data_IF_133789417565
#
_entry.id   IF_133789417565
#
_cell.length_a   1.000
_cell.length_b   1.000
_cell.length_c   1.000
_cell.angle_alpha   90.00
_cell.angle_beta   90.00
_cell.angle_gamma   90.00
#
_symmetry.space_group_name_H-M   'P 1'
#
loop_
_entity.id
_entity.type
_entity.pdbx_description
1 polymer ?
#
# COMPACT_ATOMS: atom_id res chain seq x y z
N UNK A 1 -5.30 13.11 7.95
CA UNK A 1 -5.60 11.87 7.10
C UNK A 1 -5.20 12.05 6.14
N UNK A 2 -4.88 12.05 4.90
CA UNK A 2 -4.42 12.16 3.77
C UNK A 2 -5.91 12.36 2.94
N UNK A 3 -5.95 13.78 2.10
CA UNK A 3 -7.13 13.76 1.44
C UNK A 3 -7.19 13.47 0.07
N UNK A 4 -8.42 12.95 0.10
CA UNK A 4 -8.65 12.37 -1.25
C UNK A 4 -7.60 12.72 -2.71
N UNK A 5 -7.08 11.72 -4.22
CA UNK A 5 -6.49 12.13 -4.69
C UNK A 5 -7.08 12.99 -5.87
N UNK A 6 -8.51 13.74 -5.86
CA UNK A 6 -9.25 14.33 -6.94
C UNK A 6 -8.45 15.59 -6.12
N UNK A 7 -8.32 15.95 -4.97
CA UNK A 7 -7.52 16.88 -4.48
C UNK A 7 -6.29 17.65 -4.74
N UNK A 8 -5.97 16.85 -5.71
CA UNK A 8 -4.25 16.95 -5.81
C UNK A 8 -4.12 17.51 -7.33
N UNK A 9 -5.28 18.76 -7.43
CA UNK A 9 -4.97 19.83 -8.56
C UNK A 9 -3.20 20.25 -8.51
N UNK A 10 -2.52 20.33 -7.50
CA UNK A 10 -1.47 20.83 -7.06
C UNK A 10 -0.19 19.92 -6.73
N UNK A 11 -0.25 18.53 -7.60
CA UNK A 11 0.75 17.57 -7.00
C UNK A 11 2.39 17.90 -7.42
N UNK A 12 3.05 18.09 -6.24
CA UNK A 12 4.49 18.79 -6.85
C UNK A 12 5.28 17.69 -7.37
N UNK A 13 5.11 16.51 -6.71
CA UNK A 13 5.72 15.32 -7.19
C UNK A 13 5.08 14.40 -6.93
N UNK A 14 5.65 13.07 -7.48
CA UNK A 14 5.35 11.46 -7.45
C UNK A 14 6.05 10.95 -7.50
N UNK A 15 6.67 10.00 -6.16
CA UNK A 15 7.75 9.32 -5.75
C UNK A 15 7.05 7.57 -6.17
N UNK A 16 8.23 7.16 -6.50
CA UNK A 16 7.82 5.67 -6.91
C UNK A 16 8.54 4.92 -5.91
N UNK A 17 8.13 3.79 -5.10
CA UNK A 17 8.86 3.32 -4.29
C UNK A 17 8.97 1.70 -4.82
N UNK A 18 10.46 1.50 -5.13
CA UNK A 18 11.41 0.56 -5.28
C UNK A 18 11.79 -0.34 -4.74
N UNK A 19 11.10 -1.73 -4.60
CA UNK A 19 12.33 -2.76 -3.63
C UNK A 19 13.62 -2.84 -4.63
N UNK A 20 14.80 -2.69 -4.31
CA UNK A 20 15.80 -2.45 -4.81
C UNK A 20 16.99 -3.36 -4.01
N UNK A 21 17.77 -5.03 -4.44
CA UNK A 21 18.19 -5.59 -4.44
C UNK A 21 19.33 -5.61 -5.53
N UNK A 22 19.51 -5.16 -6.21
CA UNK A 22 20.53 -4.77 -7.71
C UNK A 22 22.01 -4.20 -7.02
N UNK A 23 22.49 -3.87 -5.83
CA UNK A 23 23.27 -3.74 -5.34
C UNK A 23 23.91 -5.24 -4.69
N UNK A 24 23.02 -5.31 -4.22
CA UNK A 24 23.26 -6.88 -3.22
C UNK A 24 23.83 -7.90 -4.81
N UNK A 25 23.26 -8.00 -5.74
CA UNK A 25 23.45 -8.92 -6.68
C UNK A 25 24.82 -8.42 -7.57
N UNK A 26 25.03 -7.36 -7.40
CA UNK A 26 26.11 -6.54 -7.61
C UNK A 26 27.50 -7.11 -6.80
N UNK A 27 27.44 -7.33 -5.43
CA UNK A 27 28.35 -7.60 -4.70
C UNK A 27 28.29 -9.17 -4.44
N UNK A 28 27.22 -10.08 -4.74
CA UNK A 28 27.00 -11.44 -4.97
C UNK A 28 28.17 -11.87 -6.33
N UNK A 29 27.84 -10.82 -7.54
CA UNK A 29 28.71 -11.28 -8.64
C UNK A 29 30.33 -11.29 -8.31
N UNK A 30 30.75 -10.03 -7.36
CA UNK A 30 32.00 -9.71 -7.35
C UNK A 30 32.73 -10.97 -6.33
N UNK A 31 31.69 -11.16 -5.30
CA UNK A 31 32.31 -12.36 -4.07
C UNK A 31 31.89 -13.80 -4.14
N UNK A 32 31.40 -14.35 -5.62
CA UNK A 32 31.16 -15.47 -6.33
C UNK A 32 30.11 -15.99 -5.65
N UNK A 33 29.07 -16.25 -4.22
CA UNK A 33 28.68 -15.85 -3.17
C UNK A 33 27.16 -16.68 -2.66
N UNK A 34 26.70 -16.91 -4.07
CA UNK A 34 25.35 -17.01 -4.20
C UNK A 34 24.26 -16.96 -3.18
N UNK A 35 24.50 -15.36 -2.89
CA UNK A 35 23.61 -14.41 -2.09
C UNK A 35 21.83 -14.59 -2.74
N UNK A 36 21.64 -15.05 -4.50
CA UNK A 36 20.62 -14.79 -4.80
C UNK A 36 19.82 -15.43 -4.31
N UNK A 37 20.42 -16.60 -3.81
CA UNK A 37 19.58 -17.78 -3.10
C UNK A 37 18.31 -16.94 -1.76
N UNK A 38 19.11 -15.59 -0.94
CA UNK A 38 18.54 -15.49 0.16
C UNK A 38 17.69 -13.94 -0.71
N UNK A 39 18.14 -12.95 -1.55
CA UNK A 39 17.77 -11.92 -2.06
C UNK A 39 16.55 -12.48 -2.91
N UNK A 40 16.69 -13.40 -3.79
CA UNK A 40 15.71 -13.52 -4.74
C UNK A 40 14.46 -14.92 -4.48
N UNK A 41 14.63 -14.97 -2.78
CA UNK A 41 13.80 -15.72 -2.01
C UNK A 41 11.73 -15.07 -1.87
N UNK A 42 11.30 -15.88 -1.19
CA UNK A 42 10.02 -15.07 -0.77
C UNK A 42 10.45 -14.51 0.58
N UNK A 43 11.29 -15.11 1.36
CA UNK A 43 12.05 -14.12 2.51
C UNK A 43 12.78 -12.92 2.11
N UNK A 44 13.46 -12.71 1.07
CA UNK A 44 13.75 -11.84 0.54
C UNK A 44 13.07 -10.91 0.07
N UNK A 45 11.95 -10.95 -0.82
CA UNK A 45 10.70 -10.02 -1.35
C UNK A 45 10.16 -9.53 -0.06
N UNK A 46 9.55 -10.21 1.05
CA UNK A 46 9.16 -9.94 2.28
C UNK A 46 10.28 -8.55 2.91
N UNK A 47 11.40 -9.16 3.68
CA UNK A 47 12.11 -7.98 4.06
C UNK A 47 12.65 -6.65 3.37
N UNK A 48 12.66 -6.78 2.21
CA UNK A 48 12.61 -5.68 1.38
C UNK A 48 11.79 -4.78 0.69
N UNK A 49 10.32 -5.25 0.70
CA UNK A 49 8.95 -4.61 1.07
C UNK A 49 8.62 -3.89 2.03
N UNK A 50 8.85 -5.00 3.45
CA UNK A 50 8.72 -4.21 4.70
C UNK A 50 9.77 -2.94 4.90
N UNK A 51 11.31 -2.88 4.11
CA UNK A 51 11.73 -2.16 4.45
C UNK A 51 11.33 -0.66 3.86
N UNK A 52 10.49 -1.17 2.16
CA UNK A 52 10.50 0.19 1.64
C UNK A 52 9.30 0.84 2.06
N UNK A 53 8.65 0.07 2.75
CA UNK A 53 7.23 0.78 3.37
C UNK A 53 7.52 1.42 4.59
N UNK A 54 8.15 0.82 5.77
CA UNK A 54 8.94 1.90 6.68
C UNK A 54 9.70 3.14 5.81
N UNK A 55 10.74 2.95 4.90
CA UNK A 55 11.14 4.51 4.30
C UNK A 55 9.91 5.37 3.93
N UNK A 56 8.91 4.74 2.96
CA UNK A 56 7.80 5.46 2.50
C UNK A 56 6.75 5.92 3.89
N UNK A 57 6.34 5.20 4.88
CA UNK A 57 5.65 5.95 5.90
C UNK A 57 6.55 7.07 6.80
N UNK A 58 7.70 6.73 7.09
CA UNK A 58 8.60 7.54 7.41
C UNK A 58 8.59 9.15 6.83
N UNK A 59 8.70 9.31 5.39
CA UNK A 59 8.76 9.87 4.41
C UNK A 59 7.03 11.01 4.39
N UNK A 60 5.83 9.68 4.71
CA UNK A 60 4.66 10.65 4.75
C UNK A 60 4.36 11.27 6.08
N UNK A 61 5.34 10.87 7.15
CA UNK A 61 4.90 11.74 8.73
C UNK A 61 5.67 13.33 8.31
N UNK A 62 6.81 12.68 7.71
CA UNK A 62 7.26 13.96 7.45
C UNK A 62 7.05 15.08 6.56
N UNK A 63 6.17 14.75 5.15
CA UNK A 63 5.35 15.87 4.65
C UNK A 63 4.34 16.22 5.02
N UNK A 64 3.53 15.32 5.86
CA UNK A 64 2.36 15.80 6.93
C UNK A 64 3.28 16.98 8.09
N UNK A 65 4.06 16.94 8.90
CA UNK A 65 4.57 17.48 9.66
C UNK A 65 4.58 18.99 8.94
N UNK A 66 5.59 18.88 7.45
CA UNK A 66 5.80 20.44 6.91
C UNK A 66 4.64 20.79 5.95
N UNK A 67 3.00 20.24 6.71
CA UNK A 67 2.06 20.88 6.19
C UNK A 67 1.45 20.19 4.60
N UNK A 68 2.37 19.23 3.84
CA UNK A 68 1.93 19.12 2.78
C UNK A 68 0.70 17.43 3.31
N UNK A 69 0.23 17.65 2.13
CA UNK A 69 -0.96 16.23 1.77
C UNK A 69 -0.37 14.72 1.14
N UNK A 70 -0.66 13.89 1.54
CA UNK A 70 0.30 12.90 0.79
C UNK A 70 -1.08 11.81 0.21
N UNK A 71 -1.20 11.47 -0.79
CA UNK A 71 -1.62 10.04 -0.93
C UNK A 71 -0.87 8.60 -1.59
N UNK A 72 -1.00 7.40 -1.25
CA UNK A 72 -0.27 6.08 -1.58
C UNK A 72 -0.89 5.92 -2.96
N UNK A 73 0.11 5.43 -3.62
CA UNK A 73 -0.61 5.14 -5.40
C UNK A 73 -0.39 3.86 -5.51
N UNK A 74 -1.25 2.51 -5.20
CA UNK A 74 -0.95 1.61 -5.35
C UNK A 74 -1.38 0.93 -7.43
N UNK A 75 -2.06 1.65 -8.08
CA UNK A 75 -2.08 1.76 -9.39
C UNK A 75 -1.07 1.27 -10.33
N UNK A 76 0.28 1.29 -9.71
CA UNK A 76 1.97 1.14 -10.73
C UNK A 76 1.36 -0.63 -10.74
N UNK A 77 0.86 -1.30 -10.00
CA UNK A 77 1.07 -2.72 -10.41
C UNK A 77 -0.19 -2.94 -11.09
N UNK A 78 -0.64 -2.43 -11.63
CA UNK A 78 -1.53 -2.23 -12.49
C UNK A 78 -0.51 -2.78 -13.99
N UNK A 79 0.37 -2.37 -13.96
CA UNK A 79 1.07 -2.71 -15.30
C UNK A 79 2.38 -2.79 -15.31
N UNK A 80 3.39 -3.78 -14.43
CA UNK A 80 4.57 -3.67 -13.38
C UNK A 80 5.43 -3.37 -14.99
N UNK A 81 5.23 -4.39 -15.69
CA UNK A 81 6.23 -4.45 -16.99
C UNK A 81 6.13 -2.97 -17.75
N UNK A 82 5.06 -2.27 -18.02
CA UNK A 82 5.41 -1.05 -18.23
C UNK A 82 6.31 0.34 -17.55
N UNK A 83 5.96 -0.40 -15.82
CA UNK A 83 6.42 0.98 -14.66
C UNK A 83 8.07 0.43 -14.83
N UNK A 84 8.80 -0.95 -15.02
CA UNK A 84 9.94 -1.53 -15.22
C UNK A 84 10.38 -0.84 -16.07
N UNK A 85 9.74 -0.60 -17.57
CA UNK A 85 10.18 -0.13 -18.95
C UNK A 85 10.70 1.18 -18.95
N UNK A 86 9.54 2.49 -18.14
CA UNK A 86 9.35 3.33 -18.08
C UNK A 86 10.60 4.43 -17.17
N UNK A 87 11.18 3.24 -16.30
CA UNK A 87 11.87 4.04 -14.85
C UNK A 87 13.59 2.96 -15.42
N UNK A 88 13.38 2.02 -16.16
CA UNK A 88 14.84 1.54 -16.38
C UNK A 88 15.11 0.78 -15.38
N UNK A 89 13.97 -0.46 -14.94
CA UNK A 89 14.65 -0.54 -13.84
C UNK A 89 15.00 -2.26 -13.78
N UNK A 90 16.32 -2.73 -13.61
CA UNK A 90 16.69 -3.75 -13.76
C UNK A 90 16.75 -4.58 -13.08
N UNK A 91 16.71 -6.10 -13.53
CA UNK A 91 16.75 -7.45 -12.44
C UNK A 91 16.74 -7.17 -10.97
N UNK A 92 16.42 -7.98 -10.13
CA UNK A 92 16.25 -7.68 -8.20
C UNK A 92 16.04 -6.21 -8.20
N UNK A 93 15.47 -5.70 -8.94
CA UNK A 93 14.36 -4.55 -8.74
C UNK A 93 12.59 -4.82 -9.04
N UNK A 94 12.04 -4.15 -8.04
CA UNK A 94 10.58 -3.99 -8.28
C UNK A 94 9.70 -2.94 -7.83
N UNK A 95 8.74 -2.38 -8.72
CA UNK A 95 8.19 -1.16 -8.18
C UNK A 95 6.64 -1.25 -7.58
N UNK A 96 6.76 -1.36 -5.75
CA UNK A 96 5.96 -1.62 -4.98
C UNK A 96 4.83 -0.81 -5.24
N UNK A 97 4.69 0.73 -5.20
CA UNK A 97 3.48 1.60 -5.22
C UNK A 97 4.68 2.88 -5.22
N UNK A 98 3.91 3.72 -5.50
CA UNK A 98 3.75 5.04 -5.98
C UNK A 98 3.38 6.18 -4.13
N UNK A 99 3.98 7.37 -4.09
CA UNK A 99 3.19 8.37 -3.36
C UNK A 99 2.83 10.07 -4.01
N UNK A 100 1.94 10.36 -4.35
CA UNK A 100 2.30 12.11 -4.31
C UNK A 100 1.96 12.79 -3.52
N UNK A 101 2.79 13.88 -3.33
CA UNK A 101 2.65 14.49 -2.65
C UNK A 101 2.89 16.54 -2.73
N UNK A 102 2.09 16.75 -2.41
CA UNK A 102 1.01 17.95 -2.71
C UNK A 102 0.79 18.88 -1.79
N UNK A 103 0.62 20.29 -2.10
CA UNK A 103 -0.51 21.07 -1.11
C UNK A 103 -2.29 20.68 -0.84
N UNK A 104 -2.44 20.32 0.30
CA UNK A 104 -3.55 20.01 0.69
C UNK A 104 -5.02 21.46 0.19
N UNK A 105 -5.91 20.95 -0.39
CA UNK A 105 -6.92 22.02 -0.87
C UNK A 105 -7.67 22.48 0.52
N UNK A 106 -7.77 23.81 0.72
CA UNK A 106 -8.65 24.36 1.76
C UNK A 106 -10.20 23.72 1.37
N UNK A 107 -10.75 23.69 0.24
CA UNK A 107 -11.99 23.13 -0.06
C UNK A 107 -12.43 21.75 0.31
N UNK A 108 -11.79 20.80 0.63
CA UNK A 108 -12.06 19.22 1.23
C UNK A 108 -11.62 19.09 2.42
N UNK A 109 -11.88 19.98 3.27
CA UNK A 109 -11.72 19.49 5.04
C UNK A 109 -12.95 18.65 5.22
N UNK A 110 -12.74 17.50 5.11
CA UNK A 110 -13.67 16.15 5.31
C UNK A 110 -13.01 15.79 6.62
N UNK A 111 -14.12 15.06 8.01
CA UNK A 111 -13.70 14.50 8.66
C UNK A 111 -12.60 13.29 8.78
N UNK A 112 -11.70 13.21 9.35
CA UNK A 112 -11.52 11.76 9.33
C UNK A 112 -11.69 10.51 9.50
N UNK A 113 -11.79 9.75 8.10
CA UNK A 113 -12.13 8.26 8.20
C UNK A 113 -11.92 7.52 9.35
N UNK A 114 -13.34 6.77 9.98
CA UNK A 114 -12.89 5.93 10.19
C UNK A 114 -12.66 4.74 10.81
N UNK A 115 -11.78 4.93 11.54
CA UNK A 115 -10.99 3.18 11.84
C UNK A 115 -12.07 2.10 12.65
N UNK A 116 -11.01 1.19 12.61
CA UNK A 116 -11.16 -0.28 13.18
C UNK A 116 -11.19 0.44 14.89
N UNK A 117 -11.88 -0.57 15.61
CA UNK A 117 -11.52 -0.21 16.94
C UNK A 117 -10.43 -1.16 17.12
N UNK A 118 -9.34 -0.19 18.42
CA UNK A 118 -8.27 -0.77 18.49
C UNK A 118 -8.07 -1.91 19.12
N UNK A 119 -9.48 -2.72 19.98
CA UNK A 119 -9.20 -3.94 20.22
C UNK A 119 -9.70 -4.70 19.46
N UNK A 120 -9.89 -4.51 17.62
CA UNK A 120 -10.15 -5.41 16.79
C UNK A 120 -8.57 -5.45 16.00
N UNK A 121 -7.97 -4.39 15.95
CA UNK A 121 -6.57 -4.85 15.73
C UNK A 121 -5.29 -5.22 16.32
N UNK A 122 -5.74 -4.83 17.53
CA UNK A 122 -4.59 -4.64 18.81
C UNK A 122 -4.94 -6.17 19.73
N UNK A 123 -4.12 -7.50 20.00
CA UNK A 123 -4.09 -8.20 21.02
C UNK A 123 -3.37 -8.43 21.39
N UNK A 124 -3.42 -8.97 22.49
CA UNK A 124 -2.48 -8.91 23.67
C UNK A 124 -2.03 -10.20 23.87
N UNK A 125 -0.84 -10.52 23.84
CA UNK A 125 -0.66 -11.90 23.59
C UNK A 125 -0.45 -13.29 22.79
N UNK A 126 -1.99 -13.05 22.28
CA UNK A 126 -2.10 -13.62 21.59
C UNK A 126 -3.59 -13.34 20.56
N UNK A 127 -3.92 -13.55 19.11
CA UNK A 127 -4.38 -13.30 18.21
C UNK A 127 -6.01 -13.82 19.12
N UNK A 128 -7.16 -13.48 19.19
CA UNK A 128 -8.51 -13.32 19.25
C UNK A 128 -9.51 -14.11 18.33
N UNK A 129 -9.28 -14.77 18.00
CA UNK A 129 -10.40 -15.85 16.86
C UNK A 129 -11.54 -15.82 17.24
N UNK A 130 -12.34 -15.53 18.67
CA UNK A 130 -14.02 -15.22 18.34
C UNK A 130 -14.62 -14.84 17.22
N UNK A 131 -15.03 -15.41 16.48
CA UNK A 131 -15.61 -15.41 15.19
C UNK A 131 -17.14 -14.69 15.83
N UNK A 132 -17.60 -15.08 16.50
CA UNK A 132 -18.96 -14.18 17.01
C UNK A 132 -19.07 -12.79 17.75
N UNK A 133 -17.72 -12.70 18.29
CA UNK A 133 -17.71 -11.11 18.72
C UNK A 133 -16.71 -10.56 17.48
N UNK A 134 -15.86 -10.96 16.72
CA UNK A 134 -15.62 -9.81 15.45
C UNK A 134 -16.57 -9.73 14.51
N UNK A 135 -17.21 -10.71 14.60
CA UNK A 135 -18.45 -10.59 13.41
C UNK A 135 -19.28 -9.17 14.08
N UNK A 136 -20.06 -9.54 14.95
CA UNK A 136 -20.73 -8.18 15.97
C UNK A 136 -19.90 -6.96 16.09
N UNK A 137 -18.70 -6.74 15.77
CA UNK A 137 -17.75 -5.36 16.12
C UNK A 137 -18.00 -5.29 14.24
N UNK A 138 -17.16 -5.78 13.84
CA UNK A 138 -17.40 -5.70 11.96
C UNK A 138 -18.98 -5.10 12.02
N UNK A 139 -20.31 -5.51 12.45
CA UNK A 139 -21.51 -4.97 12.11
C UNK A 139 -21.61 -3.92 12.26
N UNK A 140 -21.13 -3.28 13.75
CA UNK A 140 -21.01 -2.22 14.82
C UNK A 140 -20.02 -0.52 13.47
N UNK A 141 -18.84 -1.75 13.14
CA UNK A 141 -18.17 -0.88 11.87
C UNK A 141 -19.00 -0.67 11.02
N UNK A 142 -19.50 -0.94 10.54
CA UNK A 142 -20.22 -1.15 8.72
C UNK A 142 -21.42 -0.33 9.43
N UNK A 143 -22.50 0.22 10.32
CA UNK A 143 -23.11 0.91 10.38
C UNK A 143 -21.86 2.87 11.14
N UNK A 144 -21.16 2.52 11.47
CA UNK A 144 -19.91 4.10 11.18
C UNK A 144 -19.69 4.42 9.99
N UNK A 145 -19.02 3.29 9.05
CA UNK A 145 -18.62 3.91 7.81
C UNK A 145 -19.48 3.81 7.01
N UNK A 146 -20.55 3.39 7.06
CA UNK A 146 -22.07 3.82 6.04
C UNK A 146 -22.49 5.37 6.68
N UNK A 147 -22.54 5.48 7.80
CA UNK A 147 -22.84 6.68 7.85
C UNK A 147 -22.10 7.93 7.83
N UNK A 148 -20.71 7.71 8.18
CA UNK A 148 -19.57 8.44 7.48
C UNK A 148 -19.62 9.16 5.69
N UNK A 149 -19.85 8.07 5.32
CA UNK A 149 -19.79 8.22 3.96
C UNK A 149 -21.35 9.21 3.23
N UNK A 150 -22.19 7.94 4.10
CA UNK A 150 -23.72 9.49 3.51
C UNK A 150 -23.54 10.91 3.94
N UNK A 151 -23.10 10.98 5.35
CA UNK A 151 -22.81 12.88 5.79
C UNK A 151 -21.70 12.97 4.90
N UNK A 152 -20.34 12.60 4.41
CA UNK A 152 -19.34 13.07 3.73
C UNK A 152 -19.80 13.21 2.05
N UNK A 153 -20.44 12.78 1.60
CA UNK A 153 -21.44 12.64 0.12
C UNK A 153 -22.60 12.91 0.19
N UNK A 154 -23.41 13.63 1.16
CA UNK A 154 -24.58 14.39 1.28
C UNK A 154 -25.42 13.20 1.05
N UNK A 155 -25.35 11.91 1.37
CA UNK A 155 -26.21 10.66 0.74
C UNK A 155 -25.82 9.86 -0.32
N UNK A 156 -25.45 10.48 -1.17
CA UNK A 156 -24.82 9.70 -2.74
C UNK A 156 -24.26 8.73 -2.40
N UNK A 157 -23.11 8.23 -1.42
CA UNK A 157 -22.61 6.68 -0.72
C UNK A 157 -23.23 6.51 0.75
N UNK A 158 -23.59 5.49 0.86
CA UNK A 158 -23.97 4.19 2.03
C UNK A 158 -23.22 3.37 2.03
N UNK A 159 -22.27 2.94 1.31
CA UNK A 159 -21.71 1.79 1.19
C UNK A 159 -20.88 1.81 2.11
N UNK A 160 -20.77 0.35 3.47
CA UNK A 160 -20.16 0.13 4.66
C UNK A 160 -19.10 -0.25 4.50
N UNK A 161 -18.13 -1.04 5.28
CA UNK A 161 -16.41 -1.30 5.22
C UNK A 161 -16.93 -2.65 4.20
N UNK A 162 -17.60 -3.33 4.75
CA UNK A 162 -17.81 -5.07 4.02
C UNK A 162 -18.26 -5.27 3.12
N UNK A 163 -19.18 -4.55 2.49
CA UNK A 163 -19.85 -4.13 1.08
C UNK A 163 -18.44 -3.64 0.28
N UNK A 164 -17.55 -2.37 0.29
CA UNK A 164 -16.23 -2.61 -0.14
C UNK A 164 -15.23 -3.51 -0.04
N UNK A 165 -14.91 -3.77 0.76
CA UNK A 165 -13.94 -4.80 0.76
C UNK A 165 -14.47 -6.02 -0.03
N UNK A 166 -15.46 -6.63 0.02
CA UNK A 166 -16.38 -7.64 -0.93
C UNK A 166 -16.42 -7.16 -2.16
N UNK A 167 -16.71 -5.99 -3.14
CA UNK A 167 -16.26 -5.50 -3.86
C UNK A 167 -14.86 -5.14 -4.46
N UNK A 168 -14.05 -5.00 -3.52
CA UNK A 168 -12.24 -4.36 -4.06
C UNK A 168 -12.06 -5.91 -3.95
N UNK A 169 -11.90 -6.83 -3.26
CA UNK A 169 -11.46 -8.42 -3.09
C UNK A 169 -11.87 -9.46 -4.32
N UNK A 170 -13.43 -9.26 -4.78
CA UNK A 170 -13.64 -9.85 -5.35
C UNK A 170 -13.73 -9.21 -6.84
N UNK A 171 -12.82 -8.76 -7.42
CA UNK A 171 -12.24 -8.13 -8.38
C UNK A 171 -10.91 -8.82 -8.83
N UNK A 172 -11.10 -9.68 -9.72
CA UNK A 172 -9.41 -10.25 -10.11
C UNK A 172 -8.81 -9.40 -10.85
N UNK A 173 -8.12 -9.05 -10.35
CA UNK A 173 -6.77 -7.92 -10.63
C UNK A 173 -5.47 -8.76 -10.14
N UNK A 174 -5.02 -8.29 -11.27
CA UNK A 174 -3.14 -8.31 -10.72
C UNK A 174 -3.17 -9.67 -11.25
N UNK A 175 -3.48 -10.69 -12.01
CA UNK A 175 -3.59 -12.01 -11.71
C UNK A 175 -1.98 -12.05 -12.24
N UNK A 176 -0.79 -11.29 -12.78
CA UNK A 176 0.08 -11.92 -13.19
C UNK A 176 1.12 -11.45 -12.57
N UNK A 177 0.88 -10.72 -11.33
CA UNK A 177 2.07 -10.37 -10.23
C UNK A 177 2.69 -11.04 -10.28
N UNK A 178 2.98 -12.88 -10.15
CA UNK A 178 3.72 -13.76 -9.75
C UNK A 178 4.76 -14.06 -10.54
N UNK A 179 4.21 -13.67 -11.98
CA UNK A 179 5.15 -14.20 -13.35
C UNK A 179 6.08 -12.85 -13.70
N UNK A 180 5.91 -11.36 -13.15
CA UNK A 180 6.03 -10.28 -13.35
C UNK A 180 7.46 -10.22 -11.86
N UNK A 181 6.80 -10.96 -10.46
CA UNK A 181 7.97 -10.64 -9.59
C UNK A 181 8.97 -11.62 -10.06
N UNK A 182 8.88 -12.89 -10.45
CA UNK A 182 9.42 -13.94 -11.26
C UNK A 182 10.57 -13.56 -12.31
N UNK A 183 9.98 -12.63 -13.28
CA UNK A 183 10.80 -11.84 -14.42
C UNK A 183 11.59 -11.07 -13.56
N UNK A 184 11.66 -10.07 -12.28
CA UNK A 184 12.09 -9.43 -12.19
C UNK A 184 13.44 -10.17 -10.77
N UNK A 185 13.19 -11.39 -11.20
CA UNK A 185 14.20 -12.32 -10.15
C UNK A 185 13.56 -12.60 -8.90
N UNK A 186 12.79 -12.37 -8.64
CA UNK A 186 12.02 -12.91 -6.92
C UNK A 186 10.93 -14.05 -7.19
N UNK A 187 10.84 -14.94 -6.11
CA UNK A 187 10.31 -15.99 -5.73
C UNK A 187 10.48 -17.29 -7.05
N UNK A 188 11.99 -17.03 -6.89
CA UNK A 188 12.57 -18.74 -7.95
C UNK A 188 12.36 -19.73 -7.29
N UNK A 189 12.66 -19.82 -5.78
CA UNK A 189 12.08 -21.20 -4.89
C UNK A 189 11.02 -20.80 -4.22
#
# INVERSE_FOLDING_TARGET
TPKPSSAASDVYKRQVFVLDYYRHHLVDEVAASNMETSYGSAEGLLVGTIDVALVAQNMAVAAEDMGYGIVYLGSLRNDVARVREILNLPDYTFPLFGMAVGEPSDEENGSPKPRLPFKHIFHKDQYDANQHQQRKELEAYDQVVSEYYKERTHGVRTENWSQQIETFLGRKTRLDMLDELKKAGFIQR
#
